data_IF_075414236311
#
_entry.id   IF_075414236311
#
_cell.length_a   1.000
_cell.length_b   1.000
_cell.length_c   1.000
_cell.angle_alpha   90.00
_cell.angle_beta   90.00
_cell.angle_gamma   90.00
#
_symmetry.space_group_name_H-M   'P 1'
#
loop_
_entity.id
_entity.type
_entity.pdbx_description
1 polymer ?
#
# COMPACT_ATOMS: atom_id res chain seq x y z
N UNK A 1 20.24 11.67 19.30
CA UNK A 1 20.53 11.12 17.82
C UNK A 1 19.60 10.56 16.82
N UNK A 2 18.76 11.51 16.82
CA UNK A 2 17.50 11.79 16.33
C UNK A 2 17.13 11.84 14.97
N UNK A 3 15.94 11.38 14.54
CA UNK A 3 14.91 11.58 13.13
C UNK A 3 15.59 11.05 11.76
N UNK A 4 17.27 10.74 11.77
CA UNK A 4 17.93 10.17 10.03
C UNK A 4 18.14 9.24 10.18
N UNK A 5 17.93 8.65 11.49
CA UNK A 5 17.50 6.90 11.45
C UNK A 5 16.42 6.48 10.75
N UNK A 6 15.95 7.34 11.19
CA UNK A 6 14.30 6.76 10.60
C UNK A 6 14.18 6.92 8.82
N UNK A 7 14.53 7.86 8.64
CA UNK A 7 14.59 7.99 6.78
C UNK A 7 15.57 7.06 6.14
N UNK A 8 16.66 7.07 6.88
CA UNK A 8 17.97 6.02 6.57
C UNK A 8 17.41 4.25 6.73
N UNK A 9 16.84 4.12 7.61
CA UNK A 9 16.25 2.65 7.55
C UNK A 9 15.42 2.26 7.06
N UNK A 10 14.52 2.99 5.64
CA UNK A 10 13.80 2.07 4.43
C UNK A 10 14.75 1.25 3.77
N UNK A 11 15.36 -0.08 4.04
CA UNK A 11 15.88 -0.54 3.53
C UNK A 11 16.30 -0.67 1.74
N UNK A 12 15.65 0.56 1.06
CA UNK A 12 16.41 0.74 -0.17
C UNK A 12 16.79 1.64 -0.37
N UNK A 13 16.71 2.96 0.57
CA UNK A 13 17.20 4.10 -0.08
C UNK A 13 18.77 3.90 0.74
N UNK A 14 19.33 3.37 1.76
CA UNK A 14 20.62 3.44 1.98
C UNK A 14 21.66 2.40 0.80
N UNK A 15 21.09 1.53 0.43
CA UNK A 15 21.43 0.65 -0.75
C UNK A 15 21.21 1.57 -2.02
N UNK A 16 20.50 2.60 -2.54
CA UNK A 16 20.28 3.62 -3.49
C UNK A 16 21.73 4.32 -3.12
N UNK A 17 21.67 4.86 -2.32
CA UNK A 17 23.07 6.10 -2.00
C UNK A 17 24.14 5.17 -2.10
N UNK A 18 24.35 3.74 -1.39
CA UNK A 18 25.60 3.16 -1.71
C UNK A 18 26.23 3.06 -3.06
N UNK A 19 25.06 1.97 -4.00
CA UNK A 19 25.00 1.96 -5.64
C UNK A 19 25.82 2.95 -5.94
N UNK A 20 24.88 4.07 -5.85
CA UNK A 20 24.97 5.50 -6.30
C UNK A 20 26.36 6.25 -6.29
N UNK A 21 26.99 6.21 -5.21
CA UNK A 21 28.73 6.21 -4.52
C UNK A 21 29.90 5.46 -5.71
N UNK A 22 28.96 4.42 -5.47
CA UNK A 22 29.80 2.96 -6.11
C UNK A 22 29.90 3.57 -7.52
N UNK A 23 29.00 3.49 -8.50
CA UNK A 23 28.34 4.01 -9.74
C UNK A 23 29.24 5.08 -10.21
N UNK A 24 29.40 6.02 -9.19
CA UNK A 24 30.03 7.52 -9.19
C UNK A 24 31.18 7.26 -9.19
N UNK A 25 32.21 6.64 -8.42
CA UNK A 25 33.34 6.28 -8.60
C UNK A 25 33.83 5.44 -10.01
N UNK A 26 33.25 4.49 -10.46
CA UNK A 26 33.43 4.07 -11.25
C UNK A 26 33.41 4.73 -12.92
N UNK A 27 31.67 5.27 -12.39
CA UNK A 27 31.53 6.44 -13.63
C UNK A 27 33.14 7.23 -13.87
N UNK A 28 33.37 7.81 -12.83
CA UNK A 28 34.67 8.45 -12.70
C UNK A 28 35.63 8.20 -13.08
N UNK A 29 36.23 6.66 -12.89
CA UNK A 29 37.46 6.30 -13.54
C UNK A 29 37.31 6.34 -14.97
N UNK A 30 36.04 5.85 -15.27
CA UNK A 30 36.11 4.94 -16.94
C UNK A 30 35.78 6.61 -17.52
N UNK A 31 35.47 7.48 -17.27
CA UNK A 31 35.30 8.93 -17.81
C UNK A 31 36.93 9.35 -18.24
N UNK A 32 37.75 9.17 -16.89
CA UNK A 32 39.56 9.56 -16.94
C UNK A 32 40.17 8.97 -18.20
N UNK A 33 39.52 7.36 -18.24
CA UNK A 33 40.83 6.84 -19.03
C UNK A 33 39.89 6.87 -20.37
N UNK A 34 38.86 6.96 -20.30
CA UNK A 34 38.14 7.05 -22.21
C UNK A 34 38.25 7.94 -23.17
N UNK A 35 38.49 9.61 -21.92
CA UNK A 35 38.61 11.13 -22.60
C UNK A 35 39.77 11.49 -22.03
N UNK A 36 40.70 10.51 -21.61
CA UNK A 36 42.03 11.35 -21.23
C UNK A 36 42.12 12.22 -20.22
N UNK A 37 41.40 12.11 -19.49
CA UNK A 37 41.51 13.95 -18.40
C UNK A 37 41.94 13.21 -17.10
N UNK A 38 41.95 14.34 -16.00
CA UNK A 38 42.66 13.39 -15.02
C UNK A 38 41.51 13.17 -13.96
N UNK A 39 42.03 11.88 -13.24
CA UNK A 39 40.83 11.74 -12.24
C UNK A 39 40.24 12.55 -11.37
N UNK A 40 40.85 13.74 -10.87
CA UNK A 40 39.74 15.02 -10.07
C UNK A 40 39.37 15.57 -11.22
N UNK A 41 39.12 16.00 -12.42
CA UNK A 41 38.32 16.28 -13.14
C UNK A 41 37.10 15.48 -13.37
N UNK A 42 37.98 14.17 -14.07
CA UNK A 42 36.70 13.37 -14.07
C UNK A 42 35.35 12.86 -12.61
N UNK A 43 35.97 13.02 -11.42
CA UNK A 43 35.58 12.92 -10.16
C UNK A 43 34.38 14.36 -10.28
N UNK A 44 34.83 15.59 -10.45
CA UNK A 44 34.13 16.54 -10.42
C UNK A 44 33.22 16.85 -11.28
N UNK A 45 33.34 16.31 -12.88
CA UNK A 45 32.43 15.66 -14.13
C UNK A 45 31.27 15.08 -13.08
N UNK A 46 31.77 13.50 -12.50
CA UNK A 46 30.98 12.21 -12.98
C UNK A 46 29.88 13.13 -11.01
N UNK A 47 29.86 13.65 -10.36
CA UNK A 47 29.38 14.61 -9.58
C UNK A 47 28.96 15.66 -9.53
N UNK A 48 29.09 16.14 -10.55
CA UNK A 48 27.99 17.65 -11.17
C UNK A 48 26.73 16.87 -11.84
N UNK A 49 27.31 15.89 -13.43
CA UNK A 49 26.26 15.55 -13.71
C UNK A 49 25.41 14.41 -13.00
N UNK A 50 26.14 13.61 -12.34
CA UNK A 50 24.77 13.38 -11.30
C UNK A 50 23.99 13.95 -10.68
N UNK A 51 24.89 15.10 -9.86
CA UNK A 51 23.33 16.21 -9.52
C UNK A 51 23.11 17.20 -10.19
N UNK A 52 22.91 16.74 -11.63
CA UNK A 52 22.24 17.55 -12.61
C UNK A 52 22.89 19.24 -12.70
N UNK A 53 23.87 19.35 -12.03
CA UNK A 53 24.46 20.85 -12.39
C UNK A 53 25.01 20.43 -13.42
N UNK A 54 25.83 19.77 -13.85
CA UNK A 54 26.75 20.28 -15.28
C UNK A 54 28.11 20.92 -14.74
N UNK A 55 29.35 20.14 -15.33
CA UNK A 55 30.40 20.21 -15.16
C UNK A 55 30.47 21.54 -15.85
N UNK A 56 30.40 22.07 -16.84
CA UNK A 56 30.34 23.02 -18.09
C UNK A 56 30.11 23.98 -17.34
N UNK A 57 28.81 24.21 -16.29
CA UNK A 57 27.56 25.14 -15.88
C UNK A 57 28.64 25.71 -14.63
N UNK A 58 29.77 24.62 -13.80
CA UNK A 58 29.90 24.92 -12.79
C UNK A 58 31.66 25.71 -13.32
N UNK A 59 32.77 25.20 -14.13
CA UNK A 59 34.04 25.29 -14.49
C UNK A 59 33.70 26.00 -15.59
N UNK A 60 32.93 26.83 -16.84
CA UNK A 60 32.78 26.78 -18.37
C UNK A 60 33.78 25.89 -19.17
N UNK A 61 34.13 24.74 -18.90
CA UNK A 61 34.70 24.29 -19.80
C UNK A 61 33.95 23.10 -20.49
N UNK A 62 33.78 22.91 -21.61
CA UNK A 62 32.90 21.69 -22.37
C UNK A 62 33.77 20.42 -22.51
N UNK A 63 33.90 19.36 -21.89
CA UNK A 63 34.08 18.08 -21.91
C UNK A 63 33.22 17.25 -22.91
N UNK A 64 33.29 17.08 -23.82
CA UNK A 64 32.12 16.12 -24.57
C UNK A 64 32.52 14.76 -24.40
N UNK A 65 32.06 14.08 -24.36
CA UNK A 65 32.49 12.47 -24.81
C UNK A 65 32.58 12.31 -26.31
N UNK A 66 34.07 12.34 -26.26
CA UNK A 66 34.39 11.72 -27.85
C UNK A 66 34.21 9.88 -28.14
N UNK A 67 34.68 9.15 -26.81
CA UNK A 67 34.88 7.81 -27.35
C UNK A 67 33.00 7.53 -26.88
N UNK A 68 32.84 6.51 -27.66
CA UNK A 68 31.68 5.41 -27.60
C UNK A 68 31.11 4.82 -26.07
N UNK A 69 32.50 4.69 -25.31
CA UNK A 69 32.21 4.56 -23.72
C UNK A 69 32.47 5.29 -23.17
N UNK A 70 32.63 6.76 -23.68
CA UNK A 70 32.43 7.91 -22.54
C UNK A 70 30.95 8.31 -22.70
N UNK A 71 30.43 8.32 -24.07
CA UNK A 71 29.11 8.74 -24.58
C UNK A 71 27.96 7.57 -23.30
N UNK A 72 28.24 6.34 -23.72
CA UNK A 72 27.56 5.41 -22.73
C UNK A 72 27.80 5.46 -21.10
N UNK A 73 28.59 5.42 -20.53
CA UNK A 73 28.84 6.27 -19.60
C UNK A 73 28.35 7.12 -18.89
N UNK A 74 28.24 8.44 -19.83
CA UNK A 74 27.43 9.73 -19.68
C UNK A 74 26.16 9.89 -19.86
N UNK A 75 25.81 8.94 -20.21
CA UNK A 75 24.35 8.61 -20.57
C UNK A 75 23.59 8.00 -19.21
N UNK A 76 24.49 6.43 -19.03
CA UNK A 76 24.32 6.33 -17.51
C UNK A 76 24.23 6.90 -16.22
N UNK A 77 25.33 7.99 -16.64
CA UNK A 77 25.34 9.13 -15.00
C UNK A 77 24.09 10.03 -15.13
N UNK A 78 23.77 10.02 -16.25
CA UNK A 78 22.88 11.15 -15.93
C UNK A 78 21.48 10.21 -15.82
N UNK A 79 21.01 9.36 -15.86
CA UNK A 79 19.95 8.51 -15.77
C UNK A 79 19.94 8.00 -14.55
N UNK A 80 21.28 8.43 -13.54
CA UNK A 80 21.42 7.97 -11.99
C UNK A 80 21.01 9.13 -11.57
N UNK A 81 21.36 10.01 -12.23
CA UNK A 81 21.35 11.20 -11.42
C UNK A 81 19.70 12.18 -11.26
N UNK A 82 19.30 11.59 -12.17
CA UNK A 82 17.65 11.92 -12.24
C UNK A 82 17.31 10.85 -11.47
N UNK A 83 17.30 9.65 -11.36
CA UNK A 83 17.09 8.64 -10.67
C UNK A 83 16.93 8.72 -9.09
N UNK A 84 18.25 9.19 -9.00
CA UNK A 84 18.53 9.73 -7.32
C UNK A 84 17.60 10.82 -6.87
N UNK A 85 17.58 12.02 -7.66
CA UNK A 85 16.39 12.73 -7.48
C UNK A 85 15.25 12.47 -6.94
N UNK A 86 14.98 11.80 -8.29
CA UNK A 86 13.15 11.25 -8.11
C UNK A 86 13.17 10.47 -6.94
N UNK A 87 14.00 9.57 -6.32
CA UNK A 87 13.73 8.84 -5.14
C UNK A 87 13.98 9.62 -4.17
N UNK A 88 14.49 10.78 -3.66
CA UNK A 88 14.77 11.59 -2.34
C UNK A 88 13.56 12.26 -2.38
N UNK A 89 13.17 12.69 -3.77
CA UNK A 89 11.76 13.85 -3.60
C UNK A 89 10.57 12.28 -3.37
N UNK A 90 10.78 11.41 -3.59
CA UNK A 90 9.28 10.27 -2.99
C UNK A 90 9.75 10.03 -2.24
N UNK A 91 10.65 10.00 -1.54
CA UNK A 91 11.09 9.80 0.19
C UNK A 91 10.80 10.66 1.13
N UNK A 92 10.79 12.05 0.63
CA UNK A 92 10.86 12.94 0.98
C UNK A 92 9.09 13.27 1.74
N UNK A 93 8.23 13.14 0.19
CA UNK A 93 7.23 13.29 -0.09
C UNK A 93 6.41 12.19 0.63
N UNK A 94 7.15 11.00 0.54
CA UNK A 94 6.96 10.01 1.09
C UNK A 94 6.20 10.48 2.89
N UNK A 95 7.66 10.75 3.26
CA UNK A 95 7.51 10.64 4.38
C UNK A 95 6.63 12.24 5.18
N UNK A 96 6.80 13.18 4.49
CA UNK A 96 5.56 14.16 4.84
C UNK A 96 3.94 13.56 4.55
N UNK A 97 3.68 12.68 3.88
CA UNK A 97 2.55 12.14 3.60
C UNK A 97 2.29 11.16 5.06
N UNK A 98 3.41 10.42 5.41
CA UNK A 98 3.07 9.18 6.72
C UNK A 98 2.80 10.51 7.94
N UNK A 99 3.09 11.26 7.85
CA UNK A 99 3.22 12.68 8.89
C UNK A 99 1.82 13.09 8.63
N UNK A 100 1.41 13.72 7.89
CA UNK A 100 0.32 14.44 7.49
C UNK A 100 -1.10 12.98 7.29
N UNK A 101 -1.25 11.96 6.66
CA UNK A 101 -1.66 10.69 6.85
C UNK A 101 -2.21 9.87 7.63
N UNK A 102 -0.71 9.96 8.69
CA UNK A 102 -0.98 9.15 9.62
C UNK A 102 -2.06 9.30 10.83
N UNK A 103 -2.39 10.32 10.52
CA UNK A 103 -4.26 10.90 11.57
C UNK A 103 -5.11 9.91 10.31
N UNK A 104 -5.06 9.87 8.73
CA UNK A 104 -6.15 9.09 8.20
C UNK A 104 -6.30 7.52 7.96
N UNK A 105 -4.78 6.72 7.95
CA UNK A 105 -4.11 5.49 7.89
C UNK A 105 -4.97 4.82 9.03
N UNK A 106 -4.84 5.35 10.18
CA UNK A 106 -5.62 4.97 11.54
C UNK A 106 -7.02 4.82 11.20
N UNK A 107 -7.36 5.84 10.69
CA UNK A 107 -9.08 6.09 10.33
C UNK A 107 -9.26 4.93 9.51
N UNK A 108 -8.66 4.28 8.07
CA UNK A 108 -8.51 3.68 7.21
C UNK A 108 -9.35 2.12 8.06
N UNK A 109 -8.25 1.47 8.99
CA UNK A 109 -8.09 0.54 9.24
C UNK A 109 -9.51 0.61 10.55
N UNK A 110 -9.61 1.18 11.46
CA UNK A 110 -10.79 1.67 11.89
C UNK A 110 -11.94 1.32 11.15
N UNK A 111 -11.79 2.39 10.62
CA UNK A 111 -13.54 2.40 9.48
C UNK A 111 -14.22 0.88 8.79
N UNK A 112 -12.78 0.00 8.25
CA UNK A 112 -12.60 -1.07 8.04
C UNK A 112 -13.39 -2.31 8.95
N UNK A 113 -12.75 -2.14 9.77
CA UNK A 113 -13.32 -3.15 11.28
C UNK A 113 -14.89 -2.74 11.47
N UNK A 114 -15.20 -1.44 11.44
CA UNK A 114 -16.42 -0.87 11.63
C UNK A 114 -17.23 -1.27 10.67
N UNK A 115 -16.77 -1.56 9.14
CA UNK A 115 -17.52 -2.35 8.66
C UNK A 115 -17.78 -3.61 8.67
N UNK A 116 -16.88 -4.33 8.71
CA UNK A 116 -17.04 -5.53 9.15
C UNK A 116 -17.59 -6.27 10.54
N UNK A 117 -17.61 -5.05 11.29
CA UNK A 117 -18.66 -5.45 12.45
C UNK A 117 -19.74 -4.94 12.03
N UNK A 118 -20.54 -3.94 11.26
CA UNK A 118 -21.82 -4.15 11.00
C UNK A 118 -21.95 -5.14 9.46
N UNK A 119 -21.48 -5.69 9.16
CA UNK A 119 -21.94 -6.75 8.17
C UNK A 119 -22.11 -7.96 8.95
N UNK A 120 -20.80 -8.35 10.68
CA UNK A 120 -21.88 -9.33 11.21
C UNK A 120 -23.12 -9.22 12.23
N UNK A 121 -23.36 -7.62 12.70
CA UNK A 121 -24.52 -7.46 13.02
C UNK A 121 -25.91 -7.94 12.27
N UNK A 122 -25.94 -7.20 10.54
CA UNK A 122 -26.61 -7.49 10.11
C UNK A 122 -26.95 -9.13 9.68
N UNK A 123 -26.06 -9.78 9.61
CA UNK A 123 -26.07 -11.39 8.91
C UNK A 123 -26.71 -11.91 10.79
N UNK A 124 -26.46 -11.81 11.76
CA UNK A 124 -27.03 -12.16 12.85
C UNK A 124 -28.25 -11.71 12.95
N UNK A 125 -28.99 -10.55 12.75
CA UNK A 125 -30.05 -9.71 12.68
C UNK A 125 -31.15 -10.52 11.40
N UNK A 126 -30.62 -11.00 10.50
CA UNK A 126 -30.97 -11.69 9.09
C UNK A 126 -31.47 -13.21 9.84
N UNK A 127 -30.98 -14.07 10.62
CA UNK A 127 -31.00 -15.02 11.28
C UNK A 127 -32.02 -14.88 12.10
N UNK A 128 -31.76 -13.78 13.20
CA UNK A 128 -33.38 -13.31 14.25
C UNK A 128 -34.17 -13.02 13.43
N UNK A 129 -34.25 -12.60 12.64
CA UNK A 129 -35.45 -13.11 11.51
C UNK A 129 -36.33 -13.79 10.88
N UNK A 130 -35.00 -14.96 10.66
CA UNK A 130 -35.73 -16.35 10.12
C UNK A 130 -36.04 -17.24 11.27
N UNK A 131 -35.17 -17.12 12.18
CA UNK A 131 -36.07 -17.64 13.50
C UNK A 131 -37.74 -16.83 14.30
N UNK A 132 -37.56 -16.32 13.94
CA UNK A 132 -38.78 -15.51 14.46
C UNK A 132 -40.12 -15.69 13.31
N UNK A 133 -39.42 -15.88 12.16
CA UNK A 133 -40.47 -16.82 11.07
C UNK A 133 -41.20 -17.99 11.58
N UNK A 134 -40.00 -18.86 11.65
CA UNK A 134 -39.65 -20.38 12.10
C UNK A 134 -41.02 -20.42 13.42
N UNK A 135 -40.56 -19.56 14.47
CA UNK A 135 -41.47 -19.28 15.86
C UNK A 135 -43.06 -19.19 15.46
N UNK A 136 -43.13 -18.20 14.66
CA UNK A 136 -44.25 -17.69 14.52
C UNK A 136 -45.33 -19.23 13.59
N UNK A 137 -44.54 -20.22 12.58
CA UNK A 137 -44.79 -20.81 11.82
C UNK A 137 -45.74 -22.34 12.55
N UNK A 138 -44.42 -22.75 13.78
CA UNK A 138 -44.62 -23.30 14.45
C UNK A 138 -45.90 -23.18 15.32
N UNK A 139 -45.83 -21.83 16.22
CA UNK A 139 -47.26 -21.44 17.21
C UNK A 139 -48.25 -21.57 16.44
N UNK A 140 -48.35 -21.44 14.99
CA UNK A 140 -49.58 -21.24 13.97
C UNK A 140 -49.94 -22.59 13.53
N UNK A 141 -49.09 -23.69 13.34
CA UNK A 141 -49.30 -24.91 13.39
C UNK A 141 -49.82 -26.20 15.30
N UNK A 142 -49.07 -25.76 15.85
CA UNK A 142 -49.52 -25.97 17.22
C UNK A 142 -50.73 -24.88 17.76
N UNK A 143 -51.78 -23.82 17.41
CA UNK A 143 -52.84 -23.96 17.15
C UNK A 143 -53.70 -24.29 16.57
N UNK A 144 -53.46 -24.27 15.39
CA UNK A 144 -54.30 -25.26 14.44
C UNK A 144 -54.93 -26.82 15.22
N UNK A 145 -53.48 -27.41 15.14
CA UNK A 145 -54.05 -28.82 16.10
C UNK A 145 -54.47 -28.60 16.73
N UNK A 146 -54.66 -28.25 18.06
CA UNK A 146 -54.98 -27.69 19.09
C UNK A 146 -56.60 -28.12 18.97
N UNK A 147 -56.85 -26.77 17.77
CA UNK A 147 -58.26 -26.32 17.91
C UNK A 147 -59.06 -27.70 17.03
N UNK A 148 -58.07 -28.46 16.14
CA UNK A 148 -58.68 -29.59 15.41
C UNK A 148 -59.32 -30.82 16.35
N UNK A 149 -58.18 -30.81 17.61
CA UNK A 149 -58.35 -31.87 18.98
C UNK A 149 -60.00 -31.73 19.94
N UNK A 150 -59.61 -30.32 19.58
CA UNK A 150 -61.19 -29.78 20.72
C UNK A 150 -62.63 -29.68 19.81
N UNK A 151 -62.16 -29.90 18.74
CA UNK A 151 -63.18 -29.99 17.39
C UNK A 151 -63.79 -31.88 17.89
N UNK A 152 -62.70 -32.33 17.47
CA UNK A 152 -62.64 -34.01 17.57
C UNK A 152 -63.62 -34.36 19.00
N UNK A 153 -62.41 -33.46 20.21
CA UNK A 153 -63.35 -34.10 21.56
C UNK A 153 -64.83 -33.37 21.74
N UNK A 154 -65.52 -32.59 21.11
CA UNK A 154 -66.54 -32.09 21.09
C UNK A 154 -67.91 -33.21 20.57
N UNK A 155 -67.45 -33.70 18.64
CA UNK A 155 -67.69 -34.52 18.63
C UNK A 155 -67.77 -35.33 19.06
N UNK A 156 -66.75 -36.46 19.57
CA UNK A 156 -66.90 -37.45 19.98
C UNK A 156 -68.05 -37.48 21.48
N UNK A 157 -68.09 -36.35 21.81
CA UNK A 157 -68.79 -36.33 23.40
C UNK A 157 -70.00 -36.45 22.63
N UNK A 158 -70.71 -35.86 21.29
CA UNK A 158 -72.10 -35.60 20.94
C UNK A 158 -72.53 -36.99 20.43
N UNK A 159 -71.36 -37.87 20.09
CA UNK A 159 -71.72 -39.14 19.63
C UNK A 159 -72.17 -39.88 21.20
N UNK A 160 -71.35 -39.86 21.90
CA UNK A 160 -71.84 -40.87 23.23
C UNK A 160 -73.08 -40.25 23.85
N UNK A 161 -73.81 -38.87 23.83
CA UNK A 161 -74.96 -38.60 24.03
C UNK A 161 -76.14 -38.95 23.16
N UNK A 162 -75.58 -39.63 21.96
CA UNK A 162 -77.03 -40.00 20.91
C UNK A 162 -76.88 -41.45 21.16
N UNK A 163 -76.15 -42.26 21.55
CA UNK A 163 -76.23 -43.58 22.00
C UNK A 163 -76.73 -43.98 23.88
N UNK A 164 -77.41 -42.72 24.45
CA UNK A 164 -78.01 -43.62 25.54
C UNK A 164 -80.02 -43.02 25.39
#
# INVERSE_FOLDING_TARGET
MGKLKIIFHTNGLLYVVFITITFLLVGAEAFAITEHVSLDTAFWWALSTASTVGYDAIFGKTIPPHSIVGKFVTLVMMLLGIGIVGMLTSSITSYLMRKTNGANTLHTHDDIELVLRKLDDLEKNKDLADQNKQMQAEIQSLKKGRDEKEVQKFKDWLEKRKEK
#
